data_IF_099601683618
#
_entry.id   IF_099601683618
#
_cell.length_a   1.000
_cell.length_b   1.000
_cell.length_c   1.000
_cell.angle_alpha   90.00
_cell.angle_beta   90.00
_cell.angle_gamma   90.00
#
_symmetry.space_group_name_H-M   'P 1'
#
loop_
_entity.id
_entity.type
_entity.pdbx_description
1 polymer ?
#
# COMPACT_ATOMS: atom_id res chain seq x y z
N UNK A 1 -15.89 -7.73 8.29
CA UNK A 1 -14.87 -6.17 7.14
C UNK A 1 -13.99 -7.53 6.33
N UNK A 2 -13.75 -7.31 4.74
CA UNK A 2 -13.26 -8.14 3.85
C UNK A 2 -12.26 -7.68 3.36
N UNK A 3 -10.85 -7.27 4.15
CA UNK A 3 -9.56 -6.90 3.42
C UNK A 3 -8.85 -7.94 3.02
N UNK A 4 -8.83 -6.95 2.35
CA UNK A 4 -8.01 -8.03 1.41
C UNK A 4 -7.81 -9.72 1.01
N UNK A 5 -9.26 -9.68 0.44
CA UNK A 5 -9.88 -11.27 -0.11
C UNK A 5 -9.66 -11.48 -1.23
N UNK A 6 -9.83 -10.11 -2.13
CA UNK A 6 -9.12 -9.89 -3.30
C UNK A 6 -7.51 -10.33 -3.57
N UNK A 7 -7.34 -11.17 -4.56
CA UNK A 7 -5.49 -10.57 -4.88
C UNK A 7 -5.26 -9.94 -5.45
N UNK A 8 -6.06 -8.99 -6.31
CA UNK A 8 -6.05 -8.05 -7.01
C UNK A 8 -5.84 -6.97 -6.16
N UNK A 9 -6.27 -6.60 -4.98
CA UNK A 9 -5.99 -5.84 -3.65
C UNK A 9 -4.74 -5.65 -3.16
N UNK A 10 -4.04 -6.90 -3.03
CA UNK A 10 -2.91 -7.07 -2.73
C UNK A 10 -2.16 -6.73 -3.67
N UNK A 11 -1.78 -7.17 -4.97
CA UNK A 11 -1.40 -6.40 -6.14
C UNK A 11 -1.40 -4.72 -6.33
N UNK A 12 -2.68 -4.49 -6.35
CA UNK A 12 -1.90 -2.76 -6.46
C UNK A 12 -1.91 -2.00 -5.03
N UNK A 13 -1.90 -2.89 -3.63
CA UNK A 13 -1.00 -2.25 -2.70
C UNK A 13 0.75 -2.25 -2.79
N UNK A 14 0.98 -3.36 -3.35
CA UNK A 14 2.56 -3.35 -3.30
C UNK A 14 2.46 -2.85 -4.42
N UNK A 15 1.99 -2.79 -6.04
CA UNK A 15 2.06 -1.55 -6.82
C UNK A 15 1.99 -0.03 -5.92
N UNK A 16 1.87 0.15 -5.01
CA UNK A 16 1.60 1.26 -4.63
C UNK A 16 3.14 1.79 -4.40
N UNK A 17 3.10 0.93 -2.83
CA UNK A 17 4.39 0.97 -2.49
C UNK A 17 5.84 1.22 -3.41
N UNK A 18 6.08 0.23 -4.28
CA UNK A 18 6.78 0.45 -5.59
C UNK A 18 6.86 2.08 -6.21
N UNK A 19 5.34 2.27 -6.69
CA UNK A 19 5.63 3.88 -6.98
C UNK A 19 5.75 4.60 -6.29
N UNK A 20 5.17 4.83 -4.77
CA UNK A 20 5.62 5.33 -3.54
C UNK A 20 7.46 5.82 -3.23
N UNK A 21 8.17 4.85 -3.42
CA UNK A 21 9.51 4.73 -3.32
C UNK A 21 10.31 5.35 -5.11
N UNK A 22 9.90 4.68 -5.91
CA UNK A 22 9.99 6.09 -7.57
C UNK A 22 9.90 6.90 -7.08
N UNK A 23 8.67 7.61 -6.86
CA UNK A 23 8.31 9.44 -6.92
C UNK A 23 9.17 10.01 -5.51
N UNK A 24 9.59 9.28 -4.30
CA UNK A 24 10.59 9.84 -3.66
C UNK A 24 11.83 9.97 -4.18
N UNK A 25 12.48 8.88 -5.00
CA UNK A 25 13.79 8.64 -5.76
C UNK A 25 13.58 9.95 -6.87
N UNK A 26 12.81 10.63 -7.01
CA UNK A 26 12.95 12.05 -8.28
C UNK A 26 13.99 13.16 -7.64
N UNK A 27 14.33 13.72 -8.06
CA UNK A 27 14.88 14.78 -7.43
C UNK A 27 14.02 16.28 -6.48
N UNK A 28 13.08 16.43 -6.79
CA UNK A 28 12.39 17.04 -6.16
C UNK A 28 12.40 17.03 -4.65
N UNK A 29 12.91 15.44 -4.15
CA UNK A 29 12.41 14.70 -2.47
C UNK A 29 13.93 14.76 -2.13
N UNK A 30 14.93 15.10 -2.83
CA UNK A 30 16.38 15.22 -2.73
C UNK A 30 16.69 16.08 -1.10
N UNK A 31 16.48 16.85 -1.06
CA UNK A 31 16.62 17.48 0.65
C UNK A 31 15.51 17.32 1.10
N UNK A 32 14.49 16.63 1.07
CA UNK A 32 13.49 15.95 2.23
C UNK A 32 13.61 14.54 2.61
N UNK A 33 13.92 13.43 1.24
CA UNK A 33 13.99 12.47 1.60
C UNK A 33 15.03 12.08 2.71
N UNK A 34 14.93 11.39 3.99
CA UNK A 34 15.11 10.34 4.97
C UNK A 34 15.53 9.06 4.33
N UNK A 35 15.99 8.53 5.49
CA UNK A 35 15.43 6.83 4.93
C UNK A 35 14.32 6.39 5.53
N UNK A 36 14.01 5.17 4.56
CA UNK A 36 12.76 4.50 4.57
C UNK A 36 12.52 4.05 5.75
N UNK A 37 11.59 4.52 6.61
CA UNK A 37 11.41 3.47 8.29
C UNK A 37 10.14 2.59 7.86
N UNK A 38 9.45 2.53 7.49
CA UNK A 38 8.52 1.43 7.10
C UNK A 38 7.83 1.26 5.23
N UNK A 39 8.13 0.12 5.11
CA UNK A 39 8.44 -1.07 5.21
C UNK A 39 9.84 -1.09 5.55
N UNK A 40 10.53 -0.23 5.27
CA UNK A 40 12.10 0.30 5.18
C UNK A 40 12.67 -0.85 3.70
N UNK A 41 14.29 -0.14 3.59
CA UNK A 41 14.72 -0.43 2.21
C UNK A 41 15.30 -1.78 2.23
N UNK A 42 15.20 -2.86 3.25
CA UNK A 42 15.33 -4.59 2.94
C UNK A 42 14.20 -5.17 2.70
N UNK A 43 12.75 -4.46 2.48
CA UNK A 43 11.81 -4.78 2.33
C UNK A 43 11.36 -5.12 0.99
N UNK A 44 11.77 -5.94 0.13
CA UNK A 44 11.87 -5.59 -1.64
C UNK A 44 11.15 -6.61 -2.16
N UNK A 45 11.17 -7.88 -1.76
CA UNK A 45 10.27 -8.76 -2.94
C UNK A 45 8.71 -8.85 -2.66
N UNK A 46 7.79 -9.16 -3.57
CA UNK A 46 6.34 -8.98 -3.13
C UNK A 46 5.92 -10.09 -2.52
N UNK A 47 6.63 -11.04 -1.39
CA UNK A 47 6.07 -11.79 -0.73
C UNK A 47 6.22 -11.13 0.80
N UNK A 48 7.47 -10.27 0.49
CA UNK A 48 8.09 -9.51 1.72
C UNK A 48 7.28 -8.43 2.40
N UNK A 49 6.65 -7.65 1.00
CA UNK A 49 5.99 -6.62 0.93
C UNK A 49 4.56 -6.66 1.41
N UNK A 50 4.13 -7.83 0.56
CA UNK A 50 2.84 -8.29 0.89
C UNK A 50 2.24 -8.96 2.71
N UNK A 51 3.37 -9.34 3.12
CA UNK A 51 3.52 -10.06 4.72
C UNK A 51 3.51 -8.39 5.19
N UNK A 52 4.23 -7.35 4.96
CA UNK A 52 3.93 -5.94 5.82
C UNK A 52 2.86 -5.67 5.08
N UNK A 53 2.04 -5.25 4.19
CA UNK A 53 0.67 -4.72 4.02
C UNK A 53 -0.76 -5.91 5.04
N UNK A 54 -0.60 -6.92 5.08
CA UNK A 54 -0.83 -7.62 5.78
C UNK A 54 -0.93 -7.51 7.69
N UNK A 55 -0.17 -6.84 7.90
CA UNK A 55 0.35 -6.82 8.95
C UNK A 55 -0.37 -5.12 9.40
N UNK A 56 0.28 -4.10 8.54
CA UNK A 56 -0.67 -2.73 8.41
C UNK A 56 -1.75 -2.13 8.38
N UNK A 57 -1.86 -3.08 7.33
CA UNK A 57 -3.26 -2.43 5.95
C UNK A 57 -4.64 -1.87 7.06
N UNK A 58 -4.27 -0.23 7.08
CA UNK A 58 -5.79 0.32 7.99
C UNK A 58 -6.60 0.35 6.80
N UNK A 59 -7.55 1.08 7.11
CA UNK A 59 -8.79 1.42 6.03
C UNK A 59 -8.71 3.33 6.16
N UNK A 60 -8.47 3.41 4.90
CA UNK A 60 -9.23 5.50 4.75
C UNK A 60 -10.51 5.30 5.54
N UNK A 61 -10.79 4.80 6.43
CA UNK A 61 -12.49 5.21 6.69
C UNK A 61 -13.41 5.41 5.92
N UNK A 62 -13.60 4.69 4.77
CA UNK A 62 -14.70 4.93 3.82
C UNK A 62 -15.72 3.45 3.44
N UNK A 63 -16.48 3.26 4.60
CA UNK A 63 -17.02 2.27 4.32
C UNK A 63 -18.33 3.04 3.66
N UNK A 64 -18.92 1.85 2.75
CA UNK A 64 -20.32 2.16 1.70
C UNK A 64 -20.49 0.80 1.47
N UNK A 65 -21.80 1.16 0.94
CA UNK A 65 -22.77 -0.58 -0.29
C UNK A 65 -23.58 -1.14 1.06
N UNK A 66 -23.35 -0.76 2.14
CA UNK A 66 -24.49 -1.96 2.79
C UNK A 66 -26.09 -1.50 2.57
N UNK A 67 -26.52 -0.67 1.73
CA UNK A 67 -27.54 -0.36 1.39
C UNK A 67 -27.86 -0.40 0.00
N UNK A 68 -27.41 -1.12 -0.99
CA UNK A 68 -27.17 -0.69 -2.19
C UNK A 68 -28.64 -0.63 -2.89
N UNK A 69 -29.43 -0.13 -3.61
CA UNK A 69 -30.75 -0.40 -4.37
C UNK A 69 -30.09 -1.23 -5.57
N UNK A 70 -30.79 -2.53 -5.56
CA UNK A 70 -30.78 -3.54 -7.05
C UNK A 70 -32.30 -2.67 -8.12
N UNK A 71 -31.75 -2.29 -8.76
CA UNK A 71 -32.98 -1.84 -9.63
C UNK A 71 -32.50 -3.09 -11.12
#
# INVERSE_FOLDING_TARGET
MNYLQSEADMRKLVAGIRLMRQLFQSRAFDEFRGQEIAPGAGVQSDAALSAFIRETCGTGNHPAGTCTPGY
#
